data_IF_252762573634
#
_entry.id   IF_252762573634
#
_cell.length_a   1.000
_cell.length_b   1.000
_cell.length_c   1.000
_cell.angle_alpha   90.00
_cell.angle_beta   90.00
_cell.angle_gamma   90.00
#
_symmetry.space_group_name_H-M   'P 1'
#
loop_
_entity.id
_entity.type
_entity.pdbx_description
1 polymer ?
#
# COMPACT_ATOMS: atom_id res chain seq x y z
N UNK A 1 -7.46 -16.60 -6.90
CA UNK A 1 -7.34 -15.21 -6.05
C UNK A 1 -7.84 -14.00 -5.89
N UNK A 2 -8.31 -13.63 -4.96
CA UNK A 2 -9.22 -12.78 -4.71
C UNK A 2 -8.46 -11.76 -3.76
N UNK A 3 -7.98 -10.25 -4.68
CA UNK A 3 -7.43 -9.47 -3.67
C UNK A 3 -8.71 -8.29 -3.34
N UNK A 4 -8.48 -8.14 -1.75
CA UNK A 4 -9.12 -7.46 -1.09
C UNK A 4 -8.32 -6.05 -0.48
N UNK A 5 -8.85 -5.06 -1.71
CA UNK A 5 -7.65 -3.81 -1.41
C UNK A 5 -8.99 -3.26 -0.03
N UNK A 6 -9.06 -2.92 0.86
CA UNK A 6 -9.84 -2.26 1.70
C UNK A 6 -10.06 -1.04 1.40
N UNK A 7 -11.71 -0.61 1.25
CA UNK A 7 -11.86 0.58 0.32
C UNK A 7 -12.05 1.59 1.56
N UNK A 8 -11.80 1.84 2.79
CA UNK A 8 -11.32 3.35 3.45
C UNK A 8 -9.91 3.60 3.64
N UNK A 9 -9.32 3.33 2.61
CA UNK A 9 -7.50 3.98 2.99
C UNK A 9 -7.78 4.55 1.35
N UNK A 10 -8.65 4.96 0.33
CA UNK A 10 -8.46 5.84 0.05
C UNK A 10 -9.14 7.43 -0.18
N UNK A 11 -9.53 7.42 0.94
CA UNK A 11 -10.40 8.48 1.03
C UNK A 11 -9.12 9.99 1.27
N UNK A 12 -8.99 10.49 -0.23
CA UNK A 12 -8.59 11.92 -0.40
C UNK A 12 -8.46 13.47 0.50
N UNK A 13 -9.46 13.01 1.16
CA UNK A 13 -10.06 13.88 2.41
C UNK A 13 -10.08 13.26 3.73
N UNK A 14 -9.44 13.32 4.74
CA UNK A 14 -9.81 13.06 5.89
C UNK A 14 -8.43 14.51 6.48
N UNK A 15 -9.03 15.58 6.74
CA UNK A 15 -8.44 16.47 7.09
C UNK A 15 -7.99 16.71 8.53
N UNK A 16 -8.47 15.63 9.57
CA UNK A 16 -8.39 16.30 10.86
C UNK A 16 -7.53 14.78 11.55
N UNK A 17 -7.24 14.13 10.38
CA UNK A 17 -6.38 12.63 10.81
C UNK A 17 -5.22 12.65 10.41
N UNK A 18 -3.94 12.96 10.97
CA UNK A 18 -2.66 13.55 10.12
C UNK A 18 -1.80 12.67 9.74
N UNK A 19 -0.47 12.83 9.30
CA UNK A 19 0.15 11.68 8.49
C UNK A 19 0.20 10.18 8.90
N UNK A 20 -0.56 9.71 9.18
CA UNK A 20 -0.85 8.35 9.71
C UNK A 20 -1.82 7.48 9.01
N UNK A 21 -1.62 6.14 9.27
CA UNK A 21 -2.77 4.95 8.83
C UNK A 21 -3.99 5.37 9.49
N UNK A 22 -5.33 5.21 8.33
CA UNK A 22 -6.20 5.20 9.03
C UNK A 22 -7.22 4.52 7.79
N UNK A 23 -7.72 3.04 8.34
CA UNK A 23 -7.80 2.22 9.63
C UNK A 23 -6.27 1.96 9.60
N UNK A 24 -5.52 2.12 10.97
CA UNK A 24 -4.66 1.56 11.21
C UNK A 24 -4.35 -0.04 10.65
N UNK A 25 -3.37 -0.54 9.87
CA UNK A 25 -3.39 -1.64 9.13
C UNK A 25 -2.69 -2.62 10.44
N UNK A 26 -3.10 -3.76 10.29
CA UNK A 26 -3.03 -4.51 11.29
C UNK A 26 -0.96 -4.73 12.06
N UNK A 27 -0.93 -4.92 13.15
CA UNK A 27 0.18 -4.43 13.72
C UNK A 27 1.31 -5.89 13.34
N UNK A 28 0.47 -7.04 12.72
CA UNK A 28 1.36 -7.80 11.94
C UNK A 28 1.43 -8.11 10.64
N UNK A 29 0.79 -6.86 10.19
CA UNK A 29 1.33 -6.63 8.84
C UNK A 29 2.74 -5.83 8.75
N UNK A 30 3.70 -6.82 7.98
CA UNK A 30 4.79 -5.88 6.80
C UNK A 30 4.46 -4.54 6.72
N UNK A 31 5.74 -3.74 6.42
CA UNK A 31 5.31 -2.69 6.23
C UNK A 31 7.06 -2.07 5.47
N UNK A 32 6.03 -1.27 4.26
CA UNK A 32 7.44 -0.96 3.56
C UNK A 32 7.34 0.59 2.68
N UNK A 33 8.15 1.43 3.01
CA UNK A 33 8.20 3.15 2.44
C UNK A 33 8.69 2.81 0.79
N UNK A 34 8.31 3.31 -0.22
CA UNK A 34 8.54 3.01 -1.55
C UNK A 34 9.09 4.91 -1.65
N UNK A 35 10.32 4.62 -2.31
CA UNK A 35 10.16 6.34 -2.91
C UNK A 35 9.31 6.47 -4.30
N UNK A 36 9.00 5.86 -4.40
CA UNK A 36 7.95 6.10 -6.08
C UNK A 36 6.98 6.55 -5.59
N UNK A 37 6.41 7.70 -6.59
CA UNK A 37 4.92 8.53 -6.55
C UNK A 37 4.08 7.32 -6.31
N UNK A 38 2.77 7.87 -5.35
CA UNK A 38 1.37 7.06 -5.52
C UNK A 38 0.75 6.97 -6.82
N UNK A 39 1.13 7.50 -8.18
CA UNK A 39 0.81 7.45 -9.25
C UNK A 39 1.37 5.59 -9.75
N UNK A 40 2.77 5.92 -9.70
CA UNK A 40 3.54 4.91 -10.23
C UNK A 40 3.23 3.01 -9.27
N UNK A 41 2.71 3.70 -7.96
CA UNK A 41 2.44 2.29 -7.14
C UNK A 41 1.21 1.80 -7.59
N UNK A 42 0.21 2.74 -8.23
CA UNK A 42 -1.53 2.29 -8.60
C UNK A 42 -0.80 1.70 -9.99
N UNK A 43 -0.24 2.29 -10.86
CA UNK A 43 0.47 1.79 -12.24
C UNK A 43 0.62 0.12 -12.25
N UNK A 44 1.12 -0.05 -10.86
CA UNK A 44 2.58 -1.30 -10.34
C UNK A 44 1.18 -2.40 -10.39
N UNK A 45 -0.03 -2.15 -8.96
CA UNK A 45 -0.47 -2.77 -8.41
C UNK A 45 -1.69 -3.42 -9.32
N UNK A 46 -1.87 -2.49 -10.44
CA UNK A 46 -3.36 -2.11 -11.43
C UNK A 46 -2.59 -3.62 -12.74
N UNK A 47 -1.24 -3.98 -12.47
CA UNK A 47 -1.00 -4.65 -13.25
C UNK A 47 0.00 -6.05 -12.71
N UNK A 48 0.36 -6.02 -11.48
CA UNK A 48 0.91 -7.27 -10.91
C UNK A 48 -0.30 -7.58 -9.44
N UNK A 49 -0.81 -6.93 -9.10
CA UNK A 49 -1.87 -7.35 -7.79
C UNK A 49 -2.31 -9.05 -7.77
N UNK A 50 -3.29 -9.06 -9.09
CA UNK A 50 -3.45 -10.47 -9.11
C UNK A 50 -2.94 -11.48 -9.15
N UNK A 51 -1.12 -11.38 -9.26
CA UNK A 51 -0.49 -12.24 -9.14
C UNK A 51 -0.14 -12.90 -7.58
N UNK A 52 -0.68 -12.12 -6.79
CA UNK A 52 -0.66 -12.26 -5.32
C UNK A 52 -2.11 -12.44 -4.26
N UNK A 53 -1.80 -13.36 -3.59
CA UNK A 53 -2.87 -13.34 -2.53
C UNK A 53 -2.75 -12.59 -1.21
N UNK A 54 -3.03 -11.35 -1.46
CA UNK A 54 -2.57 -10.23 -0.62
C UNK A 54 -3.45 -9.29 -0.37
N UNK A 55 -3.32 -8.93 1.28
CA UNK A 55 -4.36 -7.70 1.63
C UNK A 55 -3.35 -6.47 1.71
N UNK A 56 -3.99 -5.40 1.42
CA UNK A 56 -3.14 -4.48 1.73
C UNK A 56 -3.64 -3.15 1.41
N UNK A 57 -2.93 -2.17 2.79
CA UNK A 57 -3.21 -0.71 2.46
C UNK A 57 -1.99 0.06 2.15
N UNK A 58 -2.48 1.57 1.31
CA UNK A 58 -1.46 2.20 1.40
C UNK A 58 -1.42 3.63 1.46
N UNK A 59 -0.37 4.47 1.46
CA UNK A 59 -0.98 6.32 1.53
C UNK A 59 0.08 6.77 1.27
N UNK A 60 -0.11 8.24 0.76
CA UNK A 60 0.97 8.67 0.20
C UNK A 60 1.85 9.38 1.62
N UNK A 61 3.28 9.66 1.70
CA UNK A 61 4.00 10.60 3.17
C UNK A 61 4.98 11.55 1.67
N UNK A 62 5.41 12.32 2.58
CA UNK A 62 6.20 13.29 2.07
C UNK A 62 7.68 12.76 1.29
N UNK A 63 8.25 11.32 1.68
CA UNK A 63 9.26 10.72 1.02
C UNK A 63 8.76 9.77 0.22
N UNK A 64 7.81 9.51 -0.34
CA UNK A 64 6.94 8.80 -1.12
C UNK A 64 5.89 7.55 -1.13
N UNK A 65 5.57 6.75 -1.21
CA UNK A 65 4.13 5.87 -0.62
C UNK A 65 4.74 4.82 0.45
N UNK A 66 3.72 4.83 1.95
CA UNK A 66 3.85 3.73 2.79
C UNK A 66 3.29 2.91 1.97
N UNK A 67 3.72 1.58 2.09
CA UNK A 67 2.53 0.34 1.84
C UNK A 67 2.48 -0.90 3.20
N UNK A 68 1.55 -1.05 3.59
CA UNK A 68 1.61 -2.27 4.60
C UNK A 68 0.78 -3.84 4.01
N UNK A 69 0.84 -4.52 4.07
CA UNK A 69 0.16 -5.56 3.37
C UNK A 69 0.41 -6.98 4.58
N UNK A 70 -0.25 -8.05 4.76
CA UNK A 70 -0.46 -9.70 4.85
C UNK A 70 0.60 -10.52 4.31
N UNK A 71 1.26 -9.79 3.44
CA UNK A 71 1.80 -11.01 2.36
C UNK A 71 3.06 -10.36 1.94
N UNK A 72 4.19 -10.87 2.95
CA UNK A 72 5.87 -10.75 2.51
C UNK A 72 6.31 -10.17 1.04
N UNK A 73 5.82 -11.73 0.14
CA UNK A 73 5.82 -11.94 -1.00
C UNK A 73 6.01 -10.61 -2.16
N UNK A 74 4.44 -10.02 -1.75
CA UNK A 74 4.30 -9.05 -2.29
C UNK A 74 5.07 -7.73 -2.42
N UNK A 75 5.12 -7.79 -0.77
CA UNK A 75 5.98 -6.31 -0.35
C UNK A 75 7.38 -6.40 -0.90
N UNK A 76 8.04 -7.58 -1.04
CA UNK A 76 9.60 -7.49 -1.92
C UNK A 76 9.33 -7.39 -3.25
N UNK A 77 7.96 -8.06 -3.85
CA UNK A 77 8.03 -7.96 -5.68
C UNK A 77 7.85 -6.23 -5.81
N UNK A 78 6.61 -5.22 -4.68
CA UNK A 78 6.93 -4.16 -4.90
C UNK A 78 8.11 -2.96 -4.55
N UNK A 79 8.47 -3.92 -4.03
CA UNK A 79 10.20 -2.67 -3.18
C UNK A 79 11.43 -3.07 -4.49
N UNK A 80 11.56 -3.82 -5.05
CA UNK A 80 12.13 -4.25 -6.22
C UNK A 80 11.74 -3.86 -7.34
N UNK A 81 10.47 -3.68 -7.36
CA UNK A 81 10.05 -2.78 -8.59
C UNK A 81 9.76 -1.31 -8.66
N UNK A 82 9.70 -0.75 -7.40
CA UNK A 82 9.58 0.61 -6.95
C UNK A 82 10.22 1.62 -6.13
N UNK A 83 11.50 0.33 -5.51
CA UNK A 83 12.29 1.08 -4.84
C UNK A 83 12.48 1.06 -3.79
#
# INVERSE_FOLDING_TARGET
MSLIEHPDYWEERHPDHGRTWWPEPPSHWDRVTLKAMGVSFRNWTATNAEMFDATYAWHPSPSGVRVASDNPHFLFHLKMSLG
#
